data_IF_945385816903
#
_entry.id   IF_945385816903
#
_cell.length_a   1.000
_cell.length_b   1.000
_cell.length_c   1.000
_cell.angle_alpha   90.00
_cell.angle_beta   90.00
_cell.angle_gamma   90.00
#
_symmetry.space_group_name_H-M   'P 1'
#
loop_
_entity.id
_entity.type
_entity.pdbx_description
1 polymer ?
#
# COMPACT_ATOMS: atom_id res chain seq x y z
N UNK A 1 -2.59 2.25 38.29
CA UNK A 1 -2.23 1.32 37.47
C UNK A 1 -0.92 1.61 37.06
N UNK A 2 -0.13 1.24 37.92
CA UNK A 2 1.38 0.96 37.36
C UNK A 2 1.89 -0.26 36.83
N UNK A 3 2.39 0.17 35.12
CA UNK A 3 2.75 -0.88 34.73
C UNK A 3 4.20 -1.21 35.31
N UNK A 4 4.37 -1.86 36.08
CA UNK A 4 5.71 -2.08 36.50
C UNK A 4 6.69 -3.22 35.28
N UNK A 5 7.74 -3.02 34.61
CA UNK A 5 8.40 -3.37 33.81
C UNK A 5 8.68 -3.09 32.25
N UNK A 6 8.62 -2.01 32.23
CA UNK A 6 8.63 -1.46 30.78
C UNK A 6 10.52 -2.00 30.17
N UNK A 7 10.05 -2.75 29.51
CA UNK A 7 11.33 -3.35 28.60
C UNK A 7 11.56 -2.84 27.53
N UNK A 8 11.21 -1.30 27.03
CA UNK A 8 11.12 -0.41 26.07
C UNK A 8 12.66 -0.11 25.02
N UNK A 9 13.46 -0.63 25.97
CA UNK A 9 14.75 -0.82 25.66
C UNK A 9 15.68 -2.29 25.00
N UNK A 10 14.74 -2.91 25.03
CA UNK A 10 15.19 -4.42 24.59
C UNK A 10 14.22 -4.98 23.27
N UNK A 11 14.85 -5.69 22.59
CA UNK A 11 14.19 -6.32 21.76
C UNK A 11 13.08 -7.26 21.95
N UNK A 12 12.09 -7.76 21.55
CA UNK A 12 10.85 -8.71 21.77
C UNK A 12 11.22 -10.06 20.68
N UNK A 13 11.95 -9.97 20.09
CA UNK A 13 12.38 -11.03 19.06
C UNK A 13 13.98 -10.78 18.68
N UNK A 14 14.55 -11.77 18.68
CA UNK A 14 15.98 -12.63 18.26
C UNK A 14 15.61 -12.02 16.42
N UNK A 15 17.05 -11.70 16.10
CA UNK A 15 17.11 -11.59 14.28
C UNK A 15 17.02 -13.06 13.77
N UNK A 16 17.08 -14.01 14.70
CA UNK A 16 16.65 -15.07 13.90
C UNK A 16 15.13 -15.43 14.05
N UNK A 17 14.18 -15.27 15.26
CA UNK A 17 12.76 -15.40 15.26
C UNK A 17 12.45 -14.23 14.17
N UNK A 18 12.97 -13.35 14.43
CA UNK A 18 12.31 -12.12 12.92
C UNK A 18 12.44 -12.59 11.63
N UNK A 19 13.23 -13.24 10.72
CA UNK A 19 13.41 -13.91 9.90
C UNK A 19 12.52 -14.90 9.34
N UNK A 20 12.22 -15.92 10.83
CA UNK A 20 11.10 -16.91 10.83
C UNK A 20 9.78 -16.14 10.95
N UNK A 21 9.51 -15.25 11.46
CA UNK A 21 8.42 -14.72 11.28
C UNK A 21 8.06 -14.11 9.76
N UNK A 22 8.89 -13.69 9.82
CA UNK A 22 9.11 -12.53 7.92
C UNK A 22 8.73 -13.63 6.98
N UNK A 23 9.30 -14.99 7.31
CA UNK A 23 9.37 -15.66 6.11
C UNK A 23 7.99 -16.30 6.18
N UNK A 24 7.12 -16.19 7.19
CA UNK A 24 5.84 -17.02 7.02
C UNK A 24 5.05 -15.78 6.71
N UNK A 25 5.30 -14.55 7.31
CA UNK A 25 4.36 -13.35 6.71
C UNK A 25 4.34 -13.51 4.93
N UNK A 26 5.51 -13.83 4.41
CA UNK A 26 6.10 -13.67 2.88
C UNK A 26 5.03 -14.52 2.13
N UNK A 27 4.81 -15.81 2.82
CA UNK A 27 4.27 -17.23 2.35
C UNK A 27 3.13 -16.93 2.21
N UNK A 28 2.74 -16.00 3.05
CA UNK A 28 1.03 -16.11 3.25
C UNK A 28 0.52 -14.98 2.28
N UNK A 29 1.27 -14.32 2.14
CA UNK A 29 0.92 -13.01 1.07
C UNK A 29 1.32 -13.53 -0.38
N UNK A 30 2.40 -14.52 -0.57
CA UNK A 30 2.10 -15.08 -1.87
C UNK A 30 1.09 -16.14 -2.14
N UNK A 31 0.76 -16.51 -1.26
CA UNK A 31 -0.30 -17.53 -1.40
C UNK A 31 -1.74 -17.04 -1.85
N UNK A 32 -2.13 -15.65 -0.50
CA UNK A 32 -3.41 -14.95 -0.84
C UNK A 32 -3.08 -14.02 -2.49
N UNK A 33 -1.74 -13.46 -2.80
CA UNK A 33 -1.77 -12.61 -3.68
C UNK A 33 -2.05 -11.29 -3.34
N UNK A 34 -2.36 -10.68 -2.04
CA UNK A 34 -2.74 -9.60 -1.48
C UNK A 34 -2.31 -9.34 -0.31
N UNK A 35 -1.89 -8.11 0.47
CA UNK A 35 -1.35 -7.53 1.53
C UNK A 35 -2.44 -8.62 2.71
N UNK A 36 -1.73 -9.15 3.86
CA UNK A 36 -2.44 -9.83 4.58
C UNK A 36 -2.27 -9.09 6.19
N UNK A 37 -2.72 -8.72 7.01
CA UNK A 37 -2.82 -8.47 8.23
C UNK A 37 -2.62 -9.78 8.86
N UNK A 38 -1.86 -10.06 9.74
CA UNK A 38 -1.68 -11.49 10.16
C UNK A 38 -1.23 -10.92 12.42
N UNK A 39 -1.93 -11.92 12.87
CA UNK A 39 -2.27 -11.70 14.07
C UNK A 39 -1.19 -13.46 14.40
N UNK A 40 -0.52 -13.23 15.34
CA UNK A 40 0.39 -14.36 15.45
C UNK A 40 0.96 -14.77 17.07
N UNK A 41 1.17 -15.34 17.38
CA UNK A 41 1.84 -15.69 19.05
C UNK A 41 3.04 -16.23 19.12
N UNK A 42 3.83 -16.01 20.24
CA UNK A 42 4.65 -17.17 20.09
C UNK A 42 4.82 -17.42 21.58
N UNK A 43 5.11 -18.78 21.90
CA UNK A 43 5.35 -19.80 22.85
C UNK A 43 6.64 -20.28 23.02
N UNK A 44 7.93 -20.20 23.74
CA UNK A 44 8.72 -20.94 23.73
C UNK A 44 9.36 -20.58 22.55
N UNK A 45 9.58 -21.84 21.66
CA UNK A 45 10.52 -21.76 20.03
C UNK A 45 9.15 -22.00 19.13
N UNK A 46 7.71 -22.05 19.44
CA UNK A 46 6.74 -22.16 18.14
C UNK A 46 6.08 -21.09 17.97
N UNK A 47 5.89 -21.18 17.22
CA UNK A 47 5.23 -19.44 16.40
C UNK A 47 3.83 -20.38 15.70
N UNK A 48 2.87 -19.82 16.12
CA UNK A 48 1.47 -19.50 16.00
C UNK A 48 0.69 -18.62 15.47
N UNK A 49 0.00 -18.63 14.44
CA UNK A 49 -0.95 -17.87 13.82
C UNK A 49 -2.26 -18.01 14.55
N UNK A 50 -2.92 -16.47 14.47
CA UNK A 50 -4.09 -16.51 15.27
C UNK A 50 -5.44 -16.15 14.50
N UNK A 51 -4.45 -15.37 13.67
CA UNK A 51 -5.49 -14.88 12.46
C UNK A 51 -4.84 -14.16 11.38
N UNK A 52 -5.88 -14.32 10.22
CA UNK A 52 -5.17 -14.09 8.80
C UNK A 52 -6.17 -13.28 7.85
N UNK A 53 -5.99 -11.95 7.60
CA UNK A 53 -7.45 -11.22 7.26
C UNK A 53 -6.32 -10.50 5.57
N UNK A 54 -7.14 -10.02 4.42
CA UNK A 54 -6.76 -8.83 3.84
C UNK A 54 -6.78 -7.89 4.77
N UNK A 55 -5.85 -7.01 3.84
CA UNK A 55 -5.63 -5.13 4.28
C UNK A 55 -7.09 -4.57 3.07
N UNK A 56 -7.92 -4.54 3.23
CA UNK A 56 -8.63 -3.12 2.90
C UNK A 56 -8.93 -2.27 2.90
N UNK A 57 -7.94 -1.56 3.40
CA UNK A 57 -7.83 -0.04 2.86
C UNK A 57 -6.83 0.33 2.21
N UNK A 58 -5.85 -0.83 1.75
CA UNK A 58 -5.04 -0.39 0.24
C UNK A 58 -5.76 -0.36 -0.55
N UNK A 59 -5.55 1.35 -1.69
CA UNK A 59 -5.97 1.22 -2.95
C UNK A 59 -5.22 1.25 -3.05
N UNK A 60 -4.89 0.38 -4.95
CA UNK A 60 -3.69 0.26 -5.48
C UNK A 60 -3.40 0.69 -6.47
N UNK A 61 -2.17 1.57 -6.84
CA UNK A 61 -1.95 1.86 -8.27
C UNK A 61 -2.40 0.86 -9.44
N UNK A 62 -2.72 1.55 -10.69
CA UNK A 62 -2.99 0.50 -11.80
C UNK A 62 -1.39 0.15 -11.82
N UNK A 63 -1.96 -0.81 -12.88
CA UNK A 63 -0.23 -1.79 -13.19
C UNK A 63 0.75 -0.93 -13.15
N UNK A 64 0.30 0.00 -14.37
CA UNK A 64 1.31 0.67 -15.49
C UNK A 64 2.05 1.70 -14.48
N UNK A 65 1.41 2.50 -13.14
CA UNK A 65 1.89 3.17 -12.60
C UNK A 65 2.88 2.58 -11.60
N UNK A 66 3.06 1.18 -11.22
CA UNK A 66 3.82 0.40 -10.11
C UNK A 66 5.00 0.30 -11.39
N UNK A 67 6.22 0.84 -10.47
CA UNK A 67 7.41 0.89 -10.56
C UNK A 67 8.20 -0.29 -9.90
N UNK A 68 8.78 -1.46 -11.29
CA UNK A 68 9.28 -2.62 -10.74
C UNK A 68 10.68 -2.41 -9.51
N UNK A 69 10.83 -3.26 -8.85
CA UNK A 69 12.02 -3.06 -8.19
C UNK A 69 13.59 -3.07 -9.13
N UNK A 70 14.42 -2.44 -8.28
CA UNK A 70 15.23 -1.64 -8.97
C UNK A 70 15.32 -0.44 -10.07
N UNK A 71 14.01 -0.27 -10.60
CA UNK A 71 13.86 1.03 -11.46
C UNK A 71 13.79 1.86 -11.04
N UNK A 72 14.21 2.85 -11.48
CA UNK A 72 14.09 4.11 -11.45
C UNK A 72 12.32 4.64 -10.59
N UNK A 73 12.19 5.51 -9.47
CA UNK A 73 10.83 5.24 -8.81
C UNK A 73 10.50 6.60 -9.49
N UNK A 74 9.20 6.64 -9.74
CA UNK A 74 8.22 7.77 -10.16
C UNK A 74 7.67 8.65 -9.17
N UNK A 75 7.62 10.07 -9.66
CA UNK A 75 6.62 10.53 -8.45
C UNK A 75 5.93 10.98 -9.36
N UNK A 76 4.25 11.11 -9.22
CA UNK A 76 2.66 11.16 -9.75
C UNK A 76 2.70 12.31 -8.62
N UNK A 77 2.01 13.99 -9.34
CA UNK A 77 1.31 14.31 -8.79
C UNK A 77 -0.08 14.59 -9.19
N UNK A 78 -0.79 14.93 -7.76
CA UNK A 78 -2.22 14.54 -8.58
C UNK A 78 -3.16 16.02 -8.16
N UNK A 79 -3.43 15.94 -9.13
CA UNK A 79 -4.01 17.18 -9.65
C UNK A 79 -5.52 17.02 -9.32
N UNK A 80 -6.20 16.32 -8.95
CA UNK A 80 -7.46 16.64 -8.36
C UNK A 80 -7.29 17.28 -6.73
N UNK A 81 -6.20 17.18 -5.97
CA UNK A 81 -5.41 17.85 -4.60
C UNK A 81 -4.93 19.16 -5.15
N UNK A 82 -5.16 19.68 -6.51
CA UNK A 82 -4.51 20.85 -6.46
C UNK A 82 -5.80 21.97 -6.11
N UNK A 83 -5.17 23.40 -5.74
CA UNK A 83 -6.01 24.39 -5.43
C UNK A 83 -6.91 24.67 -6.71
N UNK A 84 -8.09 24.43 -6.47
CA UNK A 84 -8.79 24.69 -7.16
C UNK A 84 -9.77 23.58 -7.53
N UNK A 85 -9.48 22.57 -7.87
CA UNK A 85 -10.68 21.21 -8.16
C UNK A 85 -11.26 20.51 -7.49
N UNK A 86 -10.40 20.41 -6.08
CA UNK A 86 -11.03 19.93 -4.48
C UNK A 86 -11.86 18.83 -4.92
N UNK A 87 -11.29 17.79 -5.33
CA UNK A 87 -12.26 16.45 -5.72
C UNK A 87 -12.05 15.81 -4.68
N UNK A 88 -12.56 15.69 -3.37
CA UNK A 88 -12.44 14.75 -2.69
C UNK A 88 -12.44 13.09 -2.34
N UNK A 89 -13.62 12.45 -3.53
CA UNK A 89 -13.93 11.67 -3.88
C UNK A 89 -13.69 11.13 -5.16
N UNK A 90 -13.82 9.88 -5.71
CA UNK A 90 -13.57 8.92 -6.94
C UNK A 90 -14.37 9.82 -8.17
N UNK A 91 -13.90 10.14 -8.92
CA UNK A 91 -14.71 10.58 -10.36
C UNK A 91 -15.07 9.02 -10.66
N UNK A 92 -16.16 9.32 -11.57
CA UNK A 92 -16.68 8.24 -12.34
C UNK A 92 -16.12 7.89 -13.64
N UNK A 93 -16.39 6.53 -14.10
CA UNK A 93 -15.72 5.95 -14.95
C UNK A 93 -16.01 7.10 -16.69
N UNK A 94 -16.97 7.07 -16.37
CA UNK A 94 -17.77 8.16 -17.51
C UNK A 94 -17.23 9.57 -17.52
N UNK A 95 -16.98 10.33 -16.14
CA UNK A 95 -16.58 11.56 -15.54
C UNK A 95 -15.25 11.36 -16.25
N UNK A 96 -14.26 10.74 -16.08
CA UNK A 96 -12.55 10.72 -16.67
C UNK A 96 -12.59 10.33 -17.80
N UNK A 97 -13.40 9.78 -18.52
CA UNK A 97 -13.46 9.79 -19.72
C UNK A 97 -13.82 10.88 -20.50
N UNK A 98 -14.82 11.82 -20.38
CA UNK A 98 -15.27 12.83 -20.81
C UNK A 98 -13.84 13.76 -20.76
N UNK A 99 -13.22 13.80 -19.40
CA UNK A 99 -12.42 15.04 -18.62
C UNK A 99 -10.71 14.10 -19.71
N UNK A 100 -10.58 13.19 -19.82
CA UNK A 100 -9.70 12.91 -21.06
C UNK A 100 -10.16 13.46 -22.06
N UNK A 101 -11.11 12.82 -22.44
CA UNK A 101 -11.75 13.64 -23.76
C UNK A 101 -11.04 15.19 -24.38
N UNK A 102 -11.66 15.93 -23.22
CA UNK A 102 -11.51 17.53 -22.99
C UNK A 102 -10.17 17.93 -23.08
N UNK A 103 -9.74 17.08 -22.27
CA UNK A 103 -7.85 17.44 -22.02
C UNK A 103 -7.19 17.22 -23.20
N UNK A 104 -7.02 16.00 -23.99
CA UNK A 104 -6.96 15.70 -25.30
C UNK A 104 -7.22 16.78 -26.22
N UNK A 105 -8.69 17.37 -26.72
CA UNK A 105 -9.20 18.65 -27.66
C UNK A 105 -8.24 19.79 -26.98
N UNK A 106 -8.34 20.08 -25.95
CA UNK A 106 -7.26 21.39 -25.38
C UNK A 106 -6.01 21.14 -26.31
N UNK A 107 -5.46 19.89 -25.90
CA UNK A 107 -3.63 19.91 -26.08
C UNK A 107 -4.03 20.39 -27.52
N UNK A 108 -4.61 19.53 -28.50
CA UNK A 108 -4.54 19.07 -29.66
C UNK A 108 -4.65 20.72 -30.63
N UNK A 109 -5.72 21.47 -29.76
CA UNK A 109 -5.78 23.29 -30.18
C UNK A 109 -4.39 23.76 -30.03
N UNK A 110 -3.80 23.60 -29.16
CA UNK A 110 -2.92 23.84 -28.48
C UNK A 110 -1.57 23.97 -29.47
N UNK A 111 -1.73 22.71 -29.51
CA UNK A 111 -0.39 22.35 -30.69
C UNK A 111 -0.44 22.19 -32.47
N UNK A 112 -1.43 22.58 -32.72
CA UNK A 112 -1.64 23.17 -34.38
C UNK A 112 -1.60 24.55 -33.88
N UNK A 113 -0.88 25.29 -33.16
CA UNK A 113 -0.63 26.90 -32.91
C UNK A 113 0.70 27.22 -32.97
#
# INVERSE_FOLDING_TARGET
>A
MQRNGHRSASRTLSDAQLRELTGVICRIEELFKLPIDIEWARVDDRLDLLQTRPITSDVPLPPEMITQPVERRRLYADAALSKGLTTNAPILPLGLDNMKSLFSAILELWSAR
#
